data_IF_050682892531
#
_entry.id   IF_050682892531
#
_cell.length_a   1.000
_cell.length_b   1.000
_cell.length_c   1.000
_cell.angle_alpha   90.00
_cell.angle_beta   90.00
_cell.angle_gamma   90.00
#
_symmetry.space_group_name_H-M   'P 1'
#
loop_
_entity.id
_entity.type
_entity.pdbx_description
1 polymer ?
#
# COMPACT_ATOMS: atom_id res chain seq x y z
N UNK A 1 -30.69 11.04 -11.45
CA UNK A 1 -30.12 10.00 -12.55
C UNK A 1 -29.98 9.19 -11.71
N UNK A 2 -29.87 7.72 -12.26
CA UNK A 2 -29.48 6.49 -12.65
C UNK A 2 -28.13 6.27 -12.81
N UNK A 3 -27.00 5.75 -12.81
CA UNK A 3 -26.18 4.75 -13.72
C UNK A 3 -26.91 3.42 -13.49
N UNK A 4 -26.11 2.65 -14.86
CA UNK A 4 -26.55 0.94 -14.91
C UNK A 4 -24.73 0.41 -14.55
N UNK A 5 -25.31 -0.47 -13.77
CA UNK A 5 -23.72 -1.29 -13.22
C UNK A 5 -24.27 -2.52 -13.31
N UNK A 6 -22.91 -3.50 -14.25
CA UNK A 6 -23.29 -4.93 -14.03
C UNK A 6 -23.49 -5.10 -12.92
N UNK A 7 -23.84 -5.84 -12.12
CA UNK A 7 -23.74 -6.87 -10.59
C UNK A 7 -21.97 -7.69 -10.89
N UNK A 8 -21.13 -6.98 -10.19
CA UNK A 8 -20.04 -7.57 -9.85
C UNK A 8 -20.02 -9.19 -9.61
N UNK A 9 -19.17 -9.77 -9.73
CA UNK A 9 -18.47 -10.98 -9.21
C UNK A 9 -17.90 -11.03 -7.72
N UNK A 10 -17.79 -11.80 -7.32
CA UNK A 10 -17.78 -11.67 -5.68
C UNK A 10 -15.94 -12.89 -5.57
N UNK A 11 -15.04 -12.41 -4.99
CA UNK A 11 -13.47 -12.84 -4.83
C UNK A 11 -13.53 -13.02 -3.23
N UNK A 12 -12.93 -14.35 -2.71
CA UNK A 12 -12.81 -13.89 -1.00
C UNK A 12 -11.05 -14.17 -1.07
N UNK A 13 -10.53 -13.53 -0.38
CA UNK A 13 -9.04 -13.68 -0.08
C UNK A 13 -8.79 -14.20 1.13
N UNK A 14 -8.47 -15.04 1.49
CA UNK A 14 -8.40 -15.04 3.14
C UNK A 14 -6.50 -15.19 2.88
N UNK A 15 -5.92 -14.77 4.27
CA UNK A 15 -4.97 -14.86 4.73
C UNK A 15 -4.87 -14.99 6.42
N UNK A 16 -4.46 -16.38 6.25
CA UNK A 16 -4.25 -16.84 7.12
C UNK A 16 -3.21 -16.95 8.14
N UNK A 17 -3.12 -16.96 9.33
CA UNK A 17 -1.88 -16.86 10.24
C UNK A 17 -1.46 -15.70 10.93
N UNK A 18 -0.23 -15.51 11.25
CA UNK A 18 -0.10 -14.17 12.05
C UNK A 18 0.65 -13.33 10.89
N UNK A 19 1.08 -12.33 10.92
CA UNK A 19 2.11 -11.56 10.30
C UNK A 19 3.17 -11.52 10.93
N UNK A 20 4.40 -11.65 10.13
CA UNK A 20 6.14 -11.58 10.37
C UNK A 20 6.19 -9.65 11.03
N UNK A 21 6.88 -9.93 11.89
CA UNK A 21 6.69 -8.75 12.94
C UNK A 21 7.37 -7.60 11.39
N UNK A 22 8.28 -8.01 10.43
CA UNK A 22 8.08 -7.01 9.22
C UNK A 22 7.60 -6.64 7.98
N UNK A 23 6.29 -7.29 8.67
CA UNK A 23 5.61 -7.29 6.88
C UNK A 23 4.42 -6.53 7.40
N UNK A 24 3.78 -5.40 7.00
CA UNK A 24 2.82 -4.43 6.82
C UNK A 24 1.46 -4.49 6.36
N UNK A 25 0.37 -4.07 6.26
CA UNK A 25 -0.91 -4.57 5.65
C UNK A 25 -0.20 -4.21 4.17
N UNK A 26 0.43 -3.51 3.81
CA UNK A 26 0.90 -2.71 2.64
C UNK A 26 1.47 -3.93 1.41
N UNK A 27 2.17 -5.02 2.60
CA UNK A 27 3.20 -6.34 1.82
C UNK A 27 2.23 -6.79 1.52
N UNK A 28 0.97 -7.54 2.08
CA UNK A 28 -0.05 -8.16 2.08
C UNK A 28 -0.69 -8.03 0.89
N UNK A 29 -1.24 -6.87 0.57
CA UNK A 29 -1.99 -5.87 -0.61
C UNK A 29 -0.94 -6.32 -2.17
N UNK A 30 -0.02 -5.63 -1.88
CA UNK A 30 1.01 -5.89 -2.72
C UNK A 30 1.45 -7.53 -3.23
N UNK A 31 1.57 -8.47 -2.43
CA UNK A 31 2.01 -9.85 -2.28
C UNK A 31 0.36 -10.83 -3.05
N UNK A 32 -0.86 -9.84 -3.01
CA UNK A 32 -1.86 -10.47 -3.21
C UNK A 32 -2.10 -9.98 -4.83
N UNK A 33 -1.60 -8.65 -5.12
CA UNK A 33 -1.49 -8.31 -6.47
C UNK A 33 -0.56 -9.20 -7.31
N UNK A 34 0.80 -9.25 -6.73
CA UNK A 34 1.71 -10.05 -7.21
C UNK A 34 1.31 -11.34 -7.53
N UNK A 35 0.29 -12.20 -6.51
CA UNK A 35 -0.14 -13.43 -6.95
C UNK A 35 -1.37 -13.28 -8.05
N UNK A 36 -2.91 -12.20 -7.93
CA UNK A 36 -3.41 -12.42 -9.09
C UNK A 36 -3.39 -11.86 -10.00
N UNK A 37 -2.60 -11.04 -9.86
CA UNK A 37 -1.72 -9.92 -11.49
C UNK A 37 -3.19 -8.69 -10.95
N UNK A 38 -2.26 -7.13 -11.38
CA UNK A 38 -3.33 -5.86 -11.75
C UNK A 38 -4.49 -5.94 -12.32
N UNK A 39 -5.10 -7.47 -13.24
CA UNK A 39 -6.48 -7.44 -13.85
C UNK A 39 -6.92 -8.42 -13.14
N UNK A 40 -6.51 -9.52 -12.48
CA UNK A 40 -7.37 -10.37 -11.34
C UNK A 40 -8.22 -10.28 -10.96
N UNK A 41 -8.39 -8.54 -10.23
CA UNK A 41 -9.57 -8.45 -9.57
C UNK A 41 -10.62 -7.76 -10.82
N UNK A 42 -10.76 -7.70 -11.72
CA UNK A 42 -11.25 -6.75 -12.78
C UNK A 42 -12.20 -7.74 -12.77
N UNK A 43 -14.04 -6.59 -12.58
CA UNK A 43 -15.16 -7.30 -13.03
C UNK A 43 -15.40 -7.52 -11.73
N UNK A 44 -14.94 -7.90 -10.33
CA UNK A 44 -15.04 -8.43 -9.18
C UNK A 44 -15.02 -7.22 -7.89
N UNK A 45 -15.56 -7.72 -7.11
CA UNK A 45 -15.71 -6.85 -5.77
C UNK A 45 -14.90 -8.18 -4.79
N UNK A 46 -14.02 -7.90 -3.79
CA UNK A 46 -12.94 -8.62 -2.82
C UNK A 46 -13.54 -8.48 -1.56
N UNK A 47 -13.66 -9.07 -0.71
CA UNK A 47 -13.66 -9.65 0.40
C UNK A 47 -12.31 -9.76 1.16
N UNK A 48 -11.97 -9.41 2.06
CA UNK A 48 -10.68 -9.50 2.52
C UNK A 48 -11.46 -10.60 3.97
N UNK A 49 -10.24 -11.38 4.42
CA UNK A 49 -11.24 -12.06 5.71
C UNK A 49 -9.71 -13.39 6.03
N UNK A 50 -9.87 -13.62 7.21
CA UNK A 50 -8.83 -14.63 7.69
C UNK A 50 -8.13 -13.99 9.10
N UNK A 51 -7.17 -14.72 9.85
CA UNK A 51 -7.14 -14.40 11.18
C UNK A 51 -5.73 -13.49 11.38
N UNK A 52 -4.88 -13.19 10.21
CA UNK A 52 -4.01 -11.69 9.72
C UNK A 52 -4.95 -10.76 9.67
N UNK A 53 -6.16 -10.46 8.62
CA UNK A 53 -6.80 -9.72 8.13
C UNK A 53 -7.52 -8.79 9.44
N UNK A 54 -8.14 -10.27 10.56
CA UNK A 54 -8.76 -9.65 11.70
C UNK A 54 -7.69 -9.06 12.48
N UNK A 55 -6.48 -9.48 12.72
CA UNK A 55 -5.37 -8.92 13.36
C UNK A 55 -5.24 -7.31 12.75
N UNK A 56 -5.32 -6.92 12.06
CA UNK A 56 -4.22 -5.25 11.66
C UNK A 56 -5.59 -4.73 12.22
N UNK A 57 -4.92 -3.38 12.12
CA UNK A 57 -5.53 -1.85 12.81
C UNK A 57 -6.36 -1.30 11.57
N UNK A 58 -7.48 -0.22 11.80
CA UNK A 58 -8.20 -0.04 10.46
C UNK A 58 -7.61 0.64 9.66
N UNK A 59 -6.00 1.18 10.28
CA UNK A 59 -5.29 2.07 9.28
C UNK A 59 -5.02 0.95 8.13
N UNK A 60 -4.77 -0.67 8.77
CA UNK A 60 -4.05 -1.37 7.74
C UNK A 60 -5.02 -1.75 6.99
N UNK A 61 -6.40 -2.13 7.49
CA UNK A 61 -7.50 -2.87 6.56
C UNK A 61 -7.92 -1.68 5.53
N UNK A 62 -7.61 -0.23 5.82
CA UNK A 62 -8.05 0.84 5.16
C UNK A 62 -7.28 0.95 3.72
N UNK A 63 -5.66 0.33 4.30
CA UNK A 63 -4.81 0.20 3.21
C UNK A 63 -4.87 -0.81 2.09
N UNK A 64 -5.60 -2.08 2.57
CA UNK A 64 -5.71 -3.47 2.00
C UNK A 64 -7.28 -2.86 0.76
N UNK A 65 -8.25 -2.33 1.64
CA UNK A 65 -9.32 -1.83 0.39
C UNK A 65 -9.08 -0.78 0.16
N UNK A 66 -8.23 0.39 -0.08
CA UNK A 66 -7.87 1.28 -0.77
C UNK A 66 -6.86 0.80 -1.94
N UNK A 67 -6.03 -0.44 -2.17
CA UNK A 67 -5.04 -0.74 -2.73
C UNK A 67 -5.48 -2.01 -3.83
N UNK A 68 -6.72 -1.90 -3.58
CA UNK A 68 -7.52 -3.44 -4.15
C UNK A 68 -7.95 -2.40 -5.35
N UNK A 69 -7.96 -1.58 -5.68
CA UNK A 69 -8.23 -0.97 -7.06
C UNK A 69 -7.03 -1.17 -7.89
N UNK A 70 -5.47 -1.61 -7.73
CA UNK A 70 -4.32 -2.07 -8.51
C UNK A 70 -4.44 -3.21 -8.67
N UNK A 71 -5.28 -4.33 -8.31
CA UNK A 71 -5.53 -5.47 -8.54
C UNK A 71 -6.51 -5.69 -9.78
N UNK A 72 -7.24 -3.93 -10.13
CA UNK A 72 -8.56 -4.01 -11.17
C UNK A 72 -9.31 -4.17 -10.43
N UNK A 73 -10.14 -4.60 -9.19
CA UNK A 73 -11.33 -5.00 -8.43
C UNK A 73 -12.10 -3.55 -8.55
N UNK A 74 -13.64 -3.71 -8.61
CA UNK A 74 -14.26 -2.06 -7.81
C UNK A 74 -14.31 -2.16 -6.50
N UNK A 75 -14.19 -3.00 -5.61
CA UNK A 75 -14.13 -2.48 -4.59
C UNK A 75 -13.42 -4.00 -3.49
N UNK A 76 -12.49 -3.28 -2.26
CA UNK A 76 -12.36 -4.06 -1.63
C UNK A 76 -13.31 -3.66 -0.43
N UNK A 77 -13.32 -5.03 0.60
CA UNK A 77 -14.51 -4.54 1.48
C UNK A 77 -13.74 -6.13 2.58
N UNK A 78 -14.04 -5.41 4.31
CA UNK A 78 -13.35 -6.48 5.30
C UNK A 78 -14.69 -6.24 6.44
N UNK A 79 -15.00 -7.49 6.60
CA UNK A 79 -16.45 -7.15 7.94
C UNK A 79 -16.35 -6.81 9.15
N UNK A 80 -16.71 -5.73 9.40
CA UNK A 80 -17.04 -4.81 10.71
C UNK A 80 -16.63 -5.95 11.61
N UNK A 81 -15.68 -5.87 12.71
CA UNK A 81 -15.53 -6.87 14.21
C UNK A 81 -15.45 -5.35 15.22
N UNK A 82 -15.12 -6.11 16.59
CA UNK A 82 -14.44 -5.35 17.37
C UNK A 82 -13.62 -4.27 17.16
N UNK A 83 -12.54 -4.12 16.40
CA UNK A 83 -11.60 -3.54 15.60
C UNK A 83 -12.08 -2.32 15.16
N UNK A 84 -13.25 -2.69 14.71
CA UNK A 84 -13.87 -1.42 13.87
C UNK A 84 -14.54 -0.71 14.45
N UNK A 85 -15.33 -1.09 15.74
CA UNK A 85 -16.29 -0.60 16.39
C UNK A 85 -15.35 0.51 17.33
N UNK A 86 -14.67 -0.31 17.89
CA UNK A 86 -13.40 0.81 18.96
C UNK A 86 -13.23 1.97 17.86
N UNK A 87 -12.23 1.94 16.58
CA UNK A 87 -12.35 3.01 16.26
C UNK A 87 -13.37 3.99 15.55
N UNK A 88 -14.57 3.42 15.45
CA UNK A 88 -15.60 4.22 15.57
C UNK A 88 -15.90 4.83 16.35
N UNK A 89 -16.02 4.36 17.67
CA UNK A 89 -16.52 5.05 19.25
C UNK A 89 -15.56 6.32 19.06
N UNK A 90 -16.58 7.05 19.86
CA UNK A 90 -15.90 8.61 20.11
C UNK A 90 -16.19 9.56 18.72
N UNK A 91 -15.90 9.10 17.43
CA UNK A 91 -15.69 9.71 15.95
C UNK A 91 -16.36 10.89 16.22
N UNK A 92 -16.36 11.81 15.61
CA UNK A 92 -17.15 13.12 15.63
C UNK A 92 -18.76 12.68 14.56
N UNK A 93 -18.80 11.88 13.87
CA UNK A 93 -19.74 11.51 13.19
C UNK A 93 -20.26 10.32 13.58
N UNK A 94 -20.14 9.66 14.60
CA UNK A 94 -20.23 8.30 14.93
C UNK A 94 -21.64 8.20 16.15
N UNK A 95 -22.74 7.44 16.10
CA UNK A 95 -23.58 7.46 16.81
C UNK A 95 -22.91 7.73 17.90
N UNK A 96 -23.97 8.74 18.79
CA UNK A 96 -23.49 7.99 20.46
C UNK A 96 -24.40 7.92 21.45
N UNK A 97 -24.10 7.59 22.84
CA UNK A 97 -24.45 6.69 23.67
C UNK A 97 -25.77 5.59 23.34
N UNK A 98 -26.77 5.43 23.46
CA UNK A 98 -27.20 4.21 23.30
C UNK A 98 -27.62 3.87 21.73
N UNK A 99 -27.57 4.95 20.68
CA UNK A 99 -27.63 5.10 19.27
C UNK A 99 -26.73 4.02 18.80
N UNK A 100 -24.72 4.41 19.63
CA UNK A 100 -23.96 3.54 19.32
C UNK A 100 -24.25 2.13 19.30
N UNK A 101 -24.67 1.35 20.74
CA UNK A 101 -25.01 0.32 20.82
C UNK A 101 -26.19 -0.31 19.48
N UNK A 102 -26.74 0.61 19.68
CA UNK A 102 -28.04 0.09 18.31
C UNK A 102 -27.04 -0.13 16.92
N UNK A 103 -26.25 0.63 16.82
CA UNK A 103 -25.34 0.56 15.01
C UNK A 103 -24.72 -0.86 15.35
N UNK A 104 -24.12 -0.76 16.76
CA UNK A 104 -23.20 -2.21 16.85
C UNK A 104 -23.68 -3.86 16.51
N UNK A 105 -25.33 -3.42 17.61
CA UNK A 105 -26.02 -4.62 16.61
C UNK A 105 -26.47 -5.04 15.38
N UNK A 106 -26.63 -3.95 14.92
CA UNK A 106 -26.48 -3.90 13.55
C UNK A 106 -25.34 -4.22 12.56
N UNK A 107 -24.48 -4.00 12.94
CA UNK A 107 -23.01 -3.77 12.44
C UNK A 107 -22.54 -5.32 12.29
N UNK A 108 -23.18 -6.09 13.57
CA UNK A 108 -22.38 -7.52 13.88
C UNK A 108 -23.79 -8.49 12.90
N UNK A 109 -24.30 -7.54 12.28
CA UNK A 109 -24.81 -8.38 11.23
C UNK A 109 -24.69 -8.62 9.92
N UNK A 110 -23.45 -7.45 9.12
CA UNK A 110 -22.67 -7.32 8.32
C UNK A 110 -22.09 -8.39 7.64
N UNK A 111 -21.07 -9.34 8.83
CA UNK A 111 -20.33 -10.24 7.92
C UNK A 111 -20.88 -11.40 7.00
N UNK A 112 -20.37 -11.72 5.90
CA UNK A 112 -20.44 -13.02 4.83
C UNK A 112 -21.19 -14.18 5.83
N UNK A 113 -22.28 -14.58 5.09
CA UNK A 113 -22.81 -15.66 5.40
C UNK A 113 -21.89 -16.93 5.75
N UNK A 114 -22.45 -17.55 6.48
CA UNK A 114 -21.55 -19.08 6.55
C UNK A 114 -21.23 -20.24 5.38
N UNK A 115 -22.47 -20.06 4.81
CA UNK A 115 -22.83 -20.47 3.40
C UNK A 115 -22.84 -20.17 2.08
N UNK A 116 -22.54 -18.69 2.14
CA UNK A 116 -22.31 -17.78 1.23
C UNK A 116 -21.09 -18.54 -0.07
N UNK A 117 -21.24 -18.76 -1.52
CA UNK A 117 -20.44 -18.80 -2.28
C UNK A 117 -19.95 -17.70 -2.79
N UNK A 118 -18.43 -17.66 -2.81
CA UNK A 118 -17.35 -16.86 -4.17
C UNK A 118 -17.30 -17.43 -5.19
N UNK A 119 -17.16 -16.79 -6.26
CA UNK A 119 -16.80 -17.04 -8.13
C UNK A 119 -15.45 -17.39 -7.62
N UNK A 120 -14.58 -17.08 -6.99
CA UNK A 120 -13.25 -17.47 -6.75
C UNK A 120 -12.69 -17.15 -4.86
N UNK A 121 -11.85 -18.17 -4.60
CA UNK A 121 -11.19 -18.15 -3.44
C UNK A 121 -9.76 -17.97 -3.69
N UNK A 122 -9.25 -16.91 -2.95
CA UNK A 122 -7.25 -16.92 -3.09
C UNK A 122 -7.22 -17.03 -1.75
N UNK A 123 -6.26 -17.75 -1.28
CA UNK A 123 -5.53 -17.95 0.44
C UNK A 123 -4.00 -18.13 0.18
N UNK A 124 -3.99 -16.90 1.22
CA UNK A 124 -2.49 -16.56 1.35
C UNK A 124 -1.67 -17.15 2.89
N UNK A 125 -0.59 -17.88 2.73
CA UNK A 125 -0.45 -17.76 4.71
C UNK A 125 0.61 -16.38 4.86
N UNK A 126 0.11 -15.66 6.00
CA UNK A 126 0.72 -14.77 5.92
C UNK A 126 2.54 -14.51 6.68
N UNK A 127 2.68 -15.76 7.16
CA UNK A 127 3.93 -15.96 7.76
C UNK A 127 4.88 -16.16 6.27
N UNK A 128 4.32 -16.43 4.68
CA UNK A 128 4.99 -16.87 4.14
C UNK A 128 5.20 -15.57 3.33
N UNK A 129 4.74 -14.43 3.57
CA UNK A 129 4.58 -13.30 2.75
C UNK A 129 5.99 -12.27 3.59
N UNK A 130 6.78 -11.95 2.42
CA UNK A 130 7.87 -11.25 3.16
C UNK A 130 7.96 -9.56 2.74
N UNK A 131 8.50 -8.68 3.15
CA UNK A 131 8.40 -7.10 3.03
C UNK A 131 8.97 -7.37 1.47
N UNK A 132 7.47 -6.28 0.60
CA UNK A 132 7.33 -6.50 -0.79
C UNK A 132 8.19 -5.33 -1.34
N UNK A 133 8.56 -5.11 -2.55
CA UNK A 133 9.07 -4.27 -3.40
C UNK A 133 8.01 -4.50 -4.94
N UNK A 134 8.10 -3.16 -5.68
CA UNK A 134 7.57 -3.33 -6.79
C UNK A 134 8.88 -3.06 -7.93
N UNK A 135 9.54 -3.24 -8.57
CA UNK A 135 10.41 -3.38 -9.26
C UNK A 135 10.20 -2.25 -10.02
N UNK A 136 9.28 -2.90 -10.96
CA UNK A 136 9.06 -2.47 -12.52
C UNK A 136 8.37 -0.85 -12.74
N UNK A 137 7.31 -1.13 -13.68
CA UNK A 137 6.43 -0.03 -14.01
C UNK A 137 4.86 -0.32 -13.78
N UNK A 138 4.42 -1.17 -12.80
CA UNK A 138 2.87 -1.20 -12.42
C UNK A 138 3.51 -2.11 -10.85
N UNK A 139 2.48 -2.45 -10.29
CA UNK A 139 2.13 -2.94 -8.87
C UNK A 139 2.21 -4.02 -9.35
N UNK A 140 1.82 -4.95 -10.15
CA UNK A 140 2.41 -6.33 -10.36
C UNK A 140 3.33 -6.90 -10.33
N UNK A 141 4.24 -5.53 -10.98
CA UNK A 141 5.72 -6.43 -10.87
C UNK A 141 6.63 -6.13 -9.54
N UNK A 142 6.34 -7.27 -8.42
CA UNK A 142 6.41 -6.86 -7.02
C UNK A 142 7.58 -8.36 -7.16
N UNK A 143 7.83 -8.41 -5.88
CA UNK A 143 9.19 -9.21 -5.54
C UNK A 143 9.71 -8.97 -3.75
N UNK A 144 10.26 -10.13 -3.02
CA UNK A 144 9.91 -9.44 -1.70
C UNK A 144 11.50 -8.60 -2.17
N UNK A 145 12.20 -8.42 -0.86
CA UNK A 145 12.91 -7.27 -1.13
C UNK A 145 14.25 -8.06 -0.73
N UNK A 146 14.77 -9.51 -0.16
CA UNK A 146 15.73 -10.34 -0.59
C UNK A 146 15.91 -11.00 -2.05
N UNK A 147 15.04 -11.15 -2.80
CA UNK A 147 15.19 -11.42 -4.24
C UNK A 147 15.56 -10.41 -4.83
N UNK A 148 15.77 -10.89 -6.30
CA UNK A 148 16.27 -10.20 -7.67
C UNK A 148 15.99 -9.40 -8.23
N UNK A 149 15.68 -8.51 -8.83
CA UNK A 149 15.31 -8.13 -9.95
C UNK A 149 15.15 -9.65 -11.05
N UNK A 150 13.61 -9.53 -11.67
CA UNK A 150 13.80 -10.82 -12.27
C UNK A 150 14.34 -10.83 -13.66
N UNK A 151 14.74 -11.78 -14.40
CA UNK A 151 15.35 -12.32 -15.56
C UNK A 151 14.29 -12.45 -16.52
N UNK A 152 14.10 -11.30 -17.75
CA UNK A 152 12.99 -12.36 -18.89
C UNK A 152 13.67 -13.46 -19.37
N UNK A 153 14.77 -13.52 -19.35
CA UNK A 153 15.27 -15.01 -20.36
C UNK A 153 14.48 -16.41 -19.70
N UNK A 154 14.27 -16.47 -18.17
CA UNK A 154 13.59 -17.31 -17.67
C UNK A 154 11.86 -17.22 -17.59
N UNK A 155 11.35 -15.99 -18.49
CA UNK A 155 9.77 -15.83 -18.54
C UNK A 155 9.46 -16.62 -20.07
N UNK A 156 8.35 -17.85 -19.56
CA UNK A 156 7.91 -18.69 -20.48
C UNK A 156 7.07 -17.82 -21.72
N UNK A 157 6.26 -17.20 -21.12
CA UNK A 157 5.29 -16.21 -21.79
C UNK A 157 5.76 -15.14 -22.91
N UNK A 158 5.76 -15.03 -23.88
CA UNK A 158 6.49 -13.82 -25.02
C UNK A 158 6.04 -12.54 -24.28
N UNK A 159 4.53 -12.50 -24.41
CA UNK A 159 4.21 -11.20 -23.75
C UNK A 159 4.72 -10.58 -22.58
N UNK A 160 4.58 -11.54 -21.77
CA UNK A 160 5.40 -11.41 -20.38
C UNK A 160 6.81 -10.48 -20.10
N UNK A 161 6.95 -11.68 -20.82
CA UNK A 161 8.58 -10.93 -21.23
C UNK A 161 9.01 -10.20 -21.89
N UNK A 162 8.21 -9.88 -22.52
CA UNK A 162 8.81 -8.24 -23.25
C UNK A 162 8.04 -6.93 -22.58
N UNK A 163 7.07 -7.28 -21.20
CA UNK A 163 6.42 -6.03 -20.99
C UNK A 163 7.47 -5.95 -19.50
N UNK A 164 8.58 -7.06 -18.87
CA UNK A 164 9.82 -7.27 -18.19
C UNK A 164 10.81 -6.64 -19.16
N UNK A 165 11.28 -6.74 -20.23
CA UNK A 165 12.26 -6.23 -20.90
C UNK A 165 12.06 -4.94 -20.84
N UNK A 166 10.84 -4.16 -21.15
CA UNK A 166 10.22 -2.84 -21.61
C UNK A 166 10.56 -2.06 -20.04
N UNK A 167 9.92 -2.56 -18.59
CA UNK A 167 10.34 -1.94 -17.35
C UNK A 167 11.67 -2.00 -16.79
N UNK A 168 12.27 -3.13 -17.50
CA UNK A 168 14.24 -3.13 -16.90
C UNK A 168 14.48 -1.85 -17.44
N UNK A 169 14.29 -1.35 -19.04
CA UNK A 169 14.83 -0.81 -19.71
C UNK A 169 14.02 0.75 -19.38
N UNK A 170 13.32 0.84 -19.11
CA UNK A 170 12.98 2.13 -18.27
C UNK A 170 13.05 2.52 -16.95
N UNK A 171 13.44 1.55 -15.81
CA UNK A 171 14.16 1.63 -14.73
C UNK A 171 15.20 1.65 -14.92
N UNK A 172 15.71 1.34 -15.57
CA UNK A 172 17.43 1.20 -15.73
C UNK A 172 17.81 0.09 -15.16
N UNK A 173 17.09 -0.83 -15.02
CA UNK A 173 17.57 -2.25 -14.26
C UNK A 173 18.04 -2.89 -15.21
N UNK A 174 19.08 -3.72 -14.24
CA UNK A 174 19.48 -5.08 -15.32
C UNK A 174 19.12 -6.35 -14.35
N UNK A 175 18.66 -7.33 -14.71
CA UNK A 175 18.32 -8.11 -14.30
C UNK A 175 19.34 -9.34 -13.54
N UNK A 176 18.45 -10.12 -12.46
CA UNK A 176 19.75 -10.37 -11.37
C UNK A 176 20.05 -9.67 -10.51
N UNK A 177 19.86 -8.15 -10.81
CA UNK A 177 20.58 -7.54 -9.21
C UNK A 177 19.84 -7.77 -8.13
N UNK A 178 20.29 -7.73 -6.54
CA UNK A 178 19.47 -7.85 -5.53
C UNK A 178 19.06 -6.56 -5.24
N UNK A 179 17.44 -6.82 -4.95
CA UNK A 179 16.78 -5.83 -4.41
C UNK A 179 17.64 -4.41 -3.87
N UNK A 180 17.99 -5.54 -2.93
CA UNK A 180 18.97 -4.21 -2.10
C UNK A 180 19.90 -3.80 -2.34
N UNK A 181 20.09 -3.99 -3.41
CA UNK A 181 21.40 -3.00 -4.53
C UNK A 181 21.16 -1.97 -5.17
N UNK A 182 19.67 -1.80 -5.21
CA UNK A 182 19.59 -0.58 -5.73
C UNK A 182 19.54 0.53 -5.72
N UNK A 183 20.51 1.34 -6.00
CA UNK A 183 20.46 2.66 -6.10
C UNK A 183 19.48 3.91 -5.80
N UNK A 184 19.39 4.51 -4.54
CA UNK A 184 18.34 5.04 -4.82
C UNK A 184 18.89 6.89 -4.76
N UNK A 185 18.14 7.92 -5.14
CA UNK A 185 18.25 9.35 -4.89
C UNK A 185 17.51 10.06 -4.28
N UNK A 186 15.72 9.40 -4.11
CA UNK A 186 15.24 10.17 -3.51
C UNK A 186 14.54 8.85 -2.54
N UNK A 187 13.78 9.20 -1.15
CA UNK A 187 12.81 8.63 -0.81
C UNK A 187 11.77 9.91 -0.33
N UNK A 188 10.48 9.02 -0.68
CA UNK A 188 9.36 9.90 -0.37
C UNK A 188 8.50 9.30 0.68
N UNK A 189 7.84 9.58 1.66
CA UNK A 189 6.95 8.50 2.64
C UNK A 189 6.09 9.65 2.64
N UNK A 190 5.12 9.54 2.06
CA UNK A 190 3.54 10.01 1.74
C UNK A 190 2.60 9.22 1.10
N UNK A 191 1.04 9.65 0.35
CA UNK A 191 -0.07 9.28 0.13
C UNK A 191 -0.78 9.12 1.22
N UNK A 192 -2.45 9.08 0.97
CA UNK A 192 -3.06 9.38 1.82
C UNK A 192 -3.63 7.91 2.08
N UNK A 193 -3.20 6.86 1.93
CA UNK A 193 -2.92 5.63 1.87
C UNK A 193 -1.86 4.68 2.99
N UNK A 194 -1.07 5.66 2.81
CA UNK A 194 0.54 5.05 3.90
C UNK A 194 0.95 6.45 3.77
N UNK A 195 0.21 7.50 4.81
CA UNK A 195 1.30 8.41 5.66
C UNK A 195 -0.39 8.92 6.46
N UNK A 196 -0.87 7.99 7.21
CA UNK A 196 -1.42 7.96 8.45
C UNK A 196 -0.29 8.36 10.20
N UNK A 197 -1.15 8.47 10.77
CA UNK A 197 -0.54 8.70 12.15
C UNK A 197 0.20 7.49 12.78
N UNK A 198 -0.48 6.05 12.24
CA UNK A 198 0.66 4.69 12.64
C UNK A 198 1.69 4.79 11.64
N UNK A 199 1.91 5.02 10.47
CA UNK A 199 2.53 4.56 9.49
C UNK A 199 3.99 5.89 9.97
N UNK A 200 3.54 7.04 9.89
CA UNK A 200 4.36 7.76 10.69
C UNK A 200 4.94 7.72 11.95
N UNK A 201 4.39 7.10 13.13
CA UNK A 201 5.27 6.60 14.04
C UNK A 201 6.16 5.48 14.08
N UNK A 202 5.54 4.55 13.17
CA UNK A 202 6.50 3.35 12.90
C UNK A 202 7.70 4.62 11.80
N UNK A 203 7.63 5.28 11.05
CA UNK A 203 8.99 5.64 10.47
C UNK A 203 9.99 6.26 11.90
N UNK A 204 9.16 7.39 12.42
CA UNK A 204 9.70 8.04 13.21
C UNK A 204 10.23 6.65 14.50
N UNK A 205 9.78 5.97 14.86
CA UNK A 205 10.85 5.18 15.83
C UNK A 205 12.38 4.32 14.35
N UNK A 206 11.88 4.23 13.88
CA UNK A 206 12.88 3.57 12.72
C UNK A 206 13.81 4.61 12.61
N UNK A 207 13.74 5.59 12.04
CA UNK A 207 14.90 7.08 12.03
C UNK A 207 15.38 7.48 12.90
N UNK A 208 14.87 7.51 14.13
CA UNK A 208 15.12 8.21 15.51
C UNK A 208 16.62 7.93 15.66
N UNK A 209 17.86 8.66 15.42
CA UNK A 209 19.04 8.90 15.95
C UNK A 209 20.15 8.75 14.79
N UNK A 210 19.25 8.21 13.78
CA UNK A 210 19.61 8.18 12.74
C UNK A 210 19.54 9.09 11.51
N UNK A 211 20.72 9.24 10.66
CA UNK A 211 20.68 10.42 9.05
C UNK A 211 20.30 9.80 7.95
N UNK A 212 19.58 10.38 7.30
CA UNK A 212 19.42 9.85 5.48
C UNK A 212 21.10 10.35 5.33
N UNK A 213 21.50 9.61 3.94
CA UNK A 213 22.29 9.61 3.14
C UNK A 213 23.07 11.13 2.82
N UNK A 214 23.87 11.38 2.91
CA UNK A 214 23.86 12.87 1.76
C UNK A 214 23.42 12.59 0.71
N UNK A 215 23.56 11.89 -0.07
CA UNK A 215 23.92 11.72 -1.03
C UNK A 215 21.99 11.49 -1.72
N UNK A 216 21.00 11.03 -0.62
CA UNK A 216 19.60 10.91 -0.93
C UNK A 216 19.07 11.81 -0.32
N UNK A 217 17.85 12.58 -0.94
CA UNK A 217 17.13 13.39 -0.62
C UNK A 217 15.41 12.90 0.14
N UNK A 218 15.03 13.06 0.71
CA UNK A 218 14.25 12.32 1.69
C UNK A 218 13.26 13.35 2.40
N UNK A 219 11.59 12.87 1.70
CA UNK A 219 10.77 13.79 2.23
C UNK A 219 9.54 13.27 2.85
N UNK A 220 9.24 13.69 3.93
CA UNK A 220 7.86 13.09 4.36
C UNK A 220 6.36 14.31 4.01
N UNK A 221 5.12 13.34 3.85
CA UNK A 221 4.39 14.49 3.19
C UNK A 221 3.25 13.98 3.90
N UNK A 222 2.22 14.23 5.08
CA UNK A 222 1.43 13.73 6.37
C UNK A 222 0.17 13.80 4.89
N UNK A 223 -0.53 12.50 5.04
CA UNK A 223 -1.89 11.99 4.53
C UNK A 223 -3.07 13.24 4.78
N UNK A 224 -2.69 13.74 5.63
CA UNK A 224 -4.16 15.11 6.35
C UNK A 224 -3.52 16.14 6.65
N UNK A 225 -4.28 17.09 6.89
CA UNK A 225 -4.00 18.40 7.80
C UNK A 225 -4.69 18.20 9.55
N UNK A 226 -4.92 17.15 9.68
CA UNK A 226 -5.59 16.42 11.49
C UNK A 226 -4.14 15.55 11.48
N UNK A 227 -3.85 14.84 10.31
CA UNK A 227 -2.56 13.80 10.89
C UNK A 227 -1.33 14.82 11.08
N UNK A 228 -1.06 15.78 10.34
CA UNK A 228 -0.12 16.79 10.40
C UNK A 228 0.19 17.43 11.86
N UNK A 229 -0.78 18.02 11.97
CA UNK A 229 -1.42 18.37 13.32
C UNK A 229 -1.18 17.88 14.62
N UNK A 230 -1.44 16.29 14.63
CA UNK A 230 -1.02 15.13 15.49
C UNK A 230 0.20 14.87 15.49
N UNK A 231 0.81 14.73 14.33
CA UNK A 231 2.38 14.65 14.37
C UNK A 231 3.23 15.01 14.90
N UNK A 232 3.05 16.78 14.93
CA UNK A 232 3.53 17.64 15.04
C UNK A 232 3.33 17.79 16.82
N UNK A 233 2.36 17.85 17.36
CA UNK A 233 1.66 17.17 18.88
C UNK A 233 2.61 16.63 19.44
N UNK A 234 2.97 15.09 18.56
CA UNK A 234 3.78 14.06 19.07
C UNK A 234 5.41 14.55 19.16
N UNK A 235 5.64 15.36 17.91
CA UNK A 235 7.01 15.80 18.51
C UNK A 235 7.52 14.99 16.98
N UNK A 236 7.00 14.26 16.31
CA UNK A 236 6.89 13.58 15.25
C UNK A 236 7.96 14.03 14.11
N UNK A 237 7.65 15.23 13.46
CA UNK A 237 8.76 16.36 12.80
C UNK A 237 9.82 16.76 13.10
N UNK A 238 10.04 17.07 14.60
CA UNK A 238 11.32 17.24 14.96
C UNK A 238 12.30 15.83 14.63
N UNK A 239 11.52 14.30 14.96
CA UNK A 239 12.70 13.54 14.77
C UNK A 239 12.95 13.35 12.89
N UNK A 240 11.84 13.29 12.41
CA UNK A 240 12.21 13.58 10.82
C UNK A 240 13.24 14.59 10.03
N UNK A 241 13.05 16.14 11.01
CA UNK A 241 13.91 16.86 10.39
C UNK A 241 15.36 16.40 11.07
N UNK A 242 15.61 16.04 12.39
CA UNK A 242 16.54 16.05 13.15
C UNK A 242 17.36 14.43 11.95
N UNK A 243 16.53 13.76 11.29
CA UNK A 243 17.19 12.53 10.87
C UNK A 243 17.41 13.46 9.29
N UNK A 244 17.23 14.30 9.02
CA UNK A 244 17.45 15.34 7.86
C UNK A 244 16.52 14.60 6.63
N UNK A 245 14.80 14.73 6.95
CA UNK A 245 13.67 14.25 6.25
C UNK A 245 13.25 15.96 5.54
N UNK A 246 13.02 16.04 4.63
CA UNK A 246 11.95 17.51 4.48
C UNK A 246 10.56 17.26 5.19
N UNK A 247 10.34 17.82 5.88
CA UNK A 247 8.61 18.00 6.49
C UNK A 247 7.68 18.91 5.69
N UNK A 248 6.78 18.29 4.90
CA UNK A 248 5.81 18.89 4.03
C UNK A 248 4.47 19.03 4.26
N UNK A 249 4.09 20.28 3.52
CA UNK A 249 2.21 20.26 3.71
C UNK A 249 1.71 19.31 3.13
N UNK A 250 0.36 18.61 3.90
CA UNK A 250 -0.14 17.52 3.45
C UNK A 250 -0.94 17.83 1.90
N UNK A 251 -0.76 16.85 0.95
CA UNK A 251 -1.30 17.02 0.07
C UNK A 251 -0.97 15.58 -0.68
N UNK A 252 -1.41 15.62 -2.27
CA UNK A 252 -0.54 14.38 -3.00
C UNK A 252 0.57 14.74 -3.13
N UNK A 253 1.17 15.80 -3.71
CA UNK A 253 2.81 15.80 -3.73
C UNK A 253 3.68 14.86 -4.77
N UNK A 254 4.45 14.14 -4.69
CA UNK A 254 5.07 13.54 -5.47
C UNK A 254 4.24 12.45 -5.90
N UNK A 255 3.25 12.03 -4.84
CA UNK A 255 2.48 10.59 -5.38
C UNK A 255 1.81 10.92 -6.78
N UNK A 256 1.92 12.01 -6.95
CA UNK A 256 0.81 12.45 -8.54
C UNK A 256 1.74 13.15 -9.64
N UNK A 257 3.15 13.53 -8.96
CA UNK A 257 3.60 14.77 -9.40
C UNK A 257 2.81 15.81 -10.38
N UNK A 258 1.94 16.43 -9.31
CA UNK A 258 0.86 17.45 -9.34
C UNK A 258 1.41 18.80 -8.75
N UNK A 259 2.57 19.05 -8.48
CA UNK A 259 3.20 20.08 -7.94
C UNK A 259 4.56 20.03 -8.44
N UNK A 260 5.38 21.22 -7.81
CA UNK A 260 7.09 21.14 -8.32
C UNK A 260 7.50 20.04 -7.87
N UNK A 261 7.08 19.64 -6.53
CA UNK A 261 7.50 18.10 -5.98
C UNK A 261 7.45 16.23 -6.86
N UNK A 262 8.24 16.74 -8.00
CA UNK A 262 8.90 15.83 -8.85
C UNK A 262 10.15 14.97 -8.87
N UNK A 263 9.91 14.07 -9.58
CA UNK A 263 11.45 13.21 -10.18
C UNK A 263 11.91 14.10 -11.48
N UNK A 264 13.03 14.37 -11.52
CA UNK A 264 13.46 14.64 -12.36
C UNK A 264 14.01 13.16 -13.90
N UNK A 265 14.12 13.63 -15.08
CA UNK A 265 14.45 12.08 -15.70
C UNK A 265 16.16 11.17 -15.23
N UNK A 266 15.66 10.10 -14.70
CA UNK A 266 16.72 9.08 -14.35
C UNK A 266 16.83 8.99 -12.85
N UNK A 267 16.13 10.48 -12.17
CA UNK A 267 16.42 10.22 -10.80
C UNK A 267 15.70 9.24 -10.09
N UNK A 268 16.18 8.00 -9.39
CA UNK A 268 15.56 6.89 -8.62
C UNK A 268 14.66 6.93 -7.26
N UNK A 269 13.49 6.55 -6.99
CA UNK A 269 12.95 7.20 -5.67
C UNK A 269 12.37 5.86 -5.22
N UNK A 270 12.35 5.73 -3.94
CA UNK A 270 12.34 4.64 -3.00
C UNK A 270 10.61 4.99 -2.38
N UNK A 271 9.40 4.94 -2.47
CA UNK A 271 8.61 5.59 -2.12
C UNK A 271 7.16 4.25 -1.78
N UNK A 272 6.73 5.66 -0.83
CA UNK A 272 4.86 4.53 -0.34
C UNK A 272 3.69 4.79 -0.71
N UNK A 273 4.28 5.44 -2.04
CA UNK A 273 2.81 5.47 -2.64
C UNK A 273 2.44 4.17 -3.57
N UNK A 274 0.98 4.31 -3.76
CA UNK A 274 0.45 2.77 -4.21
C UNK A 274 0.62 2.96 -5.47
N UNK A 275 1.54 3.18 -6.37
CA UNK A 275 1.43 3.27 -7.97
C UNK A 275 2.88 3.62 -8.64
N UNK A 276 3.44 2.80 -9.30
CA UNK A 276 4.71 3.03 -9.80
C UNK A 276 4.45 3.19 -11.58
N UNK A 277 3.24 3.47 -12.22
CA UNK A 277 3.67 3.80 -13.31
C UNK A 277 4.47 4.82 -14.16
N UNK A 278 5.01 4.53 -15.64
CA UNK A 278 5.93 5.41 -15.99
C UNK A 278 5.37 7.11 -15.80
N UNK A 279 6.56 7.49 -15.77
CA UNK A 279 5.55 9.31 -15.48
C UNK A 279 5.25 9.49 -14.23
N UNK A 280 4.50 8.41 -13.30
CA UNK A 280 3.54 8.93 -12.45
C UNK A 280 4.17 9.86 -11.42
N UNK A 281 5.39 9.72 -10.84
CA UNK A 281 6.46 10.90 -9.90
C UNK A 281 7.33 11.83 -10.59
N UNK A 282 6.91 11.96 -12.20
CA UNK A 282 7.71 12.55 -13.24
C UNK A 282 8.03 12.28 -13.76
N UNK A 283 7.84 13.04 -15.40
CA UNK A 283 8.37 12.71 -16.77
C UNK A 283 10.00 12.03 -16.71
N UNK A 284 10.05 10.79 -16.64
CA UNK A 284 11.48 10.02 -16.55
C UNK A 284 12.14 9.43 -15.57
N UNK A 285 10.91 9.75 -14.14
CA UNK A 285 11.12 9.66 -13.07
C UNK A 285 10.89 7.75 -12.80
N UNK A 286 12.03 7.49 -12.03
CA UNK A 286 12.02 6.03 -11.54
C UNK A 286 11.43 5.42 -10.07
N UNK A 287 10.22 5.02 -10.26
CA UNK A 287 10.02 4.92 -8.78
C UNK A 287 9.75 3.49 -8.24
N UNK A 288 10.16 3.34 -7.34
CA UNK A 288 10.16 1.87 -6.51
C UNK A 288 8.71 1.54 -5.47
N UNK A 289 8.25 1.24 -5.07
CA UNK A 289 7.46 1.03 -4.31
C UNK A 289 7.42 0.00 -4.10
N UNK A 290 7.72 -0.91 -2.30
CA UNK A 290 7.16 -0.18 -1.38
C UNK A 290 8.30 0.21 -0.28
N UNK A 291 8.50 1.04 0.38
CA UNK A 291 9.98 1.06 1.49
C UNK A 291 9.41 0.04 2.71
#
# INVERSE_FOLDING_TARGET
QTLQQKKPKTMLVEVEGILPNNVTPKDIILAIIGKIGTAGGTGYVIEYAGDAIRSMSMEGRMTLCNMTIEAGARAGMIAPDETTFEYLKDKPFSPKGDAFFDAISVWKKLPTDEDAEFDISVNINAQDVLPQVTWGTSPGMVTDINNKVPDPALIQNPSERKSVENALKYMDLKANIPIKEISIDRVFIGSCTNSRIEDLRSVAEFVKGRKVSDEVSAMIVPGSGLIKQQAEQEGLDEIFIAAGFEWRQPGCSMCLAMNDDILKPGERCASTSNRNFEGRQGKGGLSLIHI
#
